data_IF_254122736740
#
_entry.id   IF_254122736740
#
_cell.length_a   1.000
_cell.length_b   1.000
_cell.length_c   1.000
_cell.angle_alpha   90.00
_cell.angle_beta   90.00
_cell.angle_gamma   90.00
#
_symmetry.space_group_name_H-M   'P 1'
#
loop_
_entity.id
_entity.type
_entity.pdbx_description
1 polymer ?
#
# COMPACT_ATOMS: atom_id res chain seq x y z
N UNK A 1 24.31 -18.02 13.69
CA UNK A 1 23.62 -17.53 12.74
C UNK A 1 22.48 -16.54 13.63
N UNK A 2 22.75 -15.22 13.44
CA UNK A 2 21.59 -14.51 14.39
C UNK A 2 20.35 -14.64 13.43
N UNK A 3 19.63 -15.47 13.89
CA UNK A 3 17.89 -15.21 13.42
C UNK A 3 17.38 -13.00 12.79
N UNK A 4 17.11 -13.13 11.87
CA UNK A 4 17.01 -12.04 11.50
C UNK A 4 15.58 -11.89 12.20
N UNK A 5 15.66 -10.63 12.99
CA UNK A 5 14.14 -9.96 13.49
C UNK A 5 13.25 -10.07 12.54
N UNK A 6 11.93 -10.68 12.96
CA UNK A 6 10.79 -10.20 12.14
C UNK A 6 10.52 -8.51 12.37
N UNK A 7 10.09 -7.97 11.15
CA UNK A 7 9.53 -6.84 11.74
C UNK A 7 8.17 -6.65 12.41
N UNK A 8 7.89 -5.77 13.29
CA UNK A 8 6.51 -5.39 13.78
C UNK A 8 5.97 -4.44 12.72
N UNK A 9 4.91 -3.97 12.79
CA UNK A 9 3.99 -3.22 12.20
C UNK A 9 2.75 -2.47 12.95
N UNK A 10 3.01 -0.93 12.33
CA UNK A 10 2.12 -0.23 13.21
C UNK A 10 0.94 -0.08 11.64
N UNK A 11 -0.22 -0.31 11.56
CA UNK A 11 -1.16 0.68 11.14
C UNK A 11 -2.15 1.55 11.87
N UNK A 12 -1.90 2.81 10.70
CA UNK A 12 -2.51 3.86 11.61
C UNK A 12 -3.69 4.20 10.05
N UNK A 13 -4.94 4.73 10.88
CA UNK A 13 -6.36 5.07 9.41
C UNK A 13 -7.30 5.85 10.14
N UNK A 14 -7.73 6.76 9.41
CA UNK A 14 -8.47 7.71 9.92
C UNK A 14 -9.45 7.72 8.99
N UNK A 15 -10.72 7.71 8.43
CA UNK A 15 -11.66 8.43 7.45
C UNK A 15 -11.70 10.24 7.68
N UNK A 16 -11.66 10.63 6.42
CA UNK A 16 -11.69 11.88 5.73
C UNK A 16 -13.34 12.69 6.31
N UNK A 17 -12.78 13.83 6.75
CA UNK A 17 -14.55 14.53 6.57
C UNK A 17 -15.55 14.81 5.97
N UNK A 18 -14.76 14.31 4.46
CA UNK A 18 -15.41 14.45 3.22
C UNK A 18 -16.49 12.94 2.97
N UNK A 19 -15.62 12.12 3.85
CA UNK A 19 -16.10 10.87 3.63
C UNK A 19 -16.75 10.14 4.49
N UNK A 20 -18.28 9.26 3.70
CA UNK A 20 -19.28 8.77 4.46
C UNK A 20 -18.33 7.24 4.92
N UNK A 21 -17.27 6.85 4.89
CA UNK A 21 -16.94 5.81 5.31
C UNK A 21 -15.10 5.74 4.82
N UNK A 22 -14.69 4.98 5.65
CA UNK A 22 -12.71 5.01 5.52
C UNK A 22 -12.67 3.59 4.63
N UNK A 23 -12.14 4.27 3.39
CA UNK A 23 -11.70 3.73 2.23
C UNK A 23 -10.73 2.74 1.91
N UNK A 24 -9.99 3.35 2.97
CA UNK A 24 -8.20 3.01 2.77
C UNK A 24 -8.29 1.57 3.66
N UNK A 25 -7.67 0.62 3.26
CA UNK A 25 -7.14 -0.64 3.87
C UNK A 25 -5.23 -1.22 3.55
N UNK A 26 -4.88 -2.19 4.27
CA UNK A 26 -3.72 -2.73 4.87
C UNK A 26 -4.05 -4.09 5.06
N UNK A 27 -3.35 -4.85 4.18
CA UNK A 27 -2.81 -6.20 4.19
C UNK A 27 -1.90 -6.49 4.92
N UNK A 28 -1.17 -7.41 5.33
CA UNK A 28 0.42 -7.76 6.93
C UNK A 28 0.38 -9.34 6.50
N UNK A 29 1.08 -9.97 5.40
CA UNK A 29 1.37 -11.44 5.28
C UNK A 29 2.18 -11.69 5.52
N UNK A 30 3.11 -12.50 6.66
CA UNK A 30 4.26 -12.61 7.17
C UNK A 30 4.32 -14.33 7.47
N UNK A 31 5.82 -14.88 7.29
CA UNK A 31 5.98 -15.70 7.58
C UNK A 31 7.49 -15.47 8.44
N UNK A 32 8.52 -16.83 8.67
CA UNK A 32 9.48 -16.98 9.14
C UNK A 32 10.63 -16.17 8.55
N UNK A 33 10.36 -16.16 7.17
CA UNK A 33 11.44 -15.34 6.13
C UNK A 33 11.43 -14.34 5.36
N UNK A 34 9.71 -13.86 5.50
CA UNK A 34 9.83 -12.47 4.92
C UNK A 34 8.46 -12.03 5.69
N UNK A 35 8.49 -10.43 5.22
CA UNK A 35 6.86 -10.24 5.10
C UNK A 35 6.76 -9.04 4.16
N UNK A 36 5.53 -9.31 3.31
CA UNK A 36 4.68 -8.54 2.50
C UNK A 36 3.55 -7.75 3.20
N UNK A 37 3.95 -6.55 3.58
CA UNK A 37 2.83 -5.36 3.28
C UNK A 37 1.94 -4.53 2.09
N UNK A 38 0.68 -4.30 2.24
CA UNK A 38 0.34 -3.80 1.26
C UNK A 38 -0.70 -2.47 1.58
N UNK A 39 -0.60 -1.78 1.26
CA UNK A 39 -1.74 -0.43 1.65
C UNK A 39 -2.59 -0.32 0.03
N UNK A 40 -3.97 -0.01 0.03
CA UNK A 40 -5.00 0.21 -0.88
C UNK A 40 -5.56 1.31 -0.12
N UNK A 41 -5.87 2.29 -0.88
CA UNK A 41 -6.69 3.32 -1.06
C UNK A 41 -7.78 3.26 -2.21
N UNK A 42 -9.12 3.33 -1.83
CA UNK A 42 -9.79 2.60 -2.74
C UNK A 42 -10.64 4.22 -3.44
N UNK A 43 -11.39 4.66 -3.95
CA UNK A 43 -12.01 5.63 -4.92
C UNK A 43 -13.45 6.17 -4.07
N UNK A 44 -14.03 7.19 -4.13
CA UNK A 44 -15.37 7.48 -3.84
C UNK A 44 -16.21 6.90 -5.24
N UNK A 45 -15.46 6.16 -6.04
CA UNK A 45 -16.50 5.75 -7.38
C UNK A 45 -17.09 5.08 -7.12
N UNK A 46 -17.15 3.72 -6.38
CA UNK A 46 -17.78 2.77 -5.99
C UNK A 46 -18.46 2.89 -4.99
N UNK A 47 -19.70 1.97 -4.19
CA UNK A 47 -20.33 1.76 -2.88
C UNK A 47 -19.81 1.02 -1.65
N UNK A 48 -18.67 -0.48 -2.22
CA UNK A 48 -18.30 -1.50 -2.06
C UNK A 48 -16.46 -1.01 -1.98
N UNK A 49 -16.33 0.07 -1.49
CA UNK A 49 -14.64 -0.09 -1.23
C UNK A 49 -14.24 -1.09 -0.40
N UNK A 50 -14.82 -0.90 0.66
CA UNK A 50 -14.18 -1.64 2.15
C UNK A 50 -14.54 -3.42 1.26
N UNK A 51 -15.13 -3.77 1.33
CA UNK A 51 -15.18 -5.24 0.48
C UNK A 51 -14.44 -5.61 -0.62
N UNK A 52 -14.09 -4.51 -1.91
CA UNK A 52 -13.34 -4.52 -2.69
C UNK A 52 -11.86 -4.80 -2.29
N UNK A 53 -11.05 -4.16 -1.66
CA UNK A 53 -9.91 -4.05 -0.38
C UNK A 53 -10.01 -5.11 -0.42
N UNK A 54 -10.66 -5.24 0.95
CA UNK A 54 -10.64 -7.14 1.30
C UNK A 54 -11.04 -8.03 0.78
N UNK A 55 -11.05 -8.19 -0.45
CA UNK A 55 -11.56 -9.39 -1.26
C UNK A 55 -10.56 -9.15 -1.79
N UNK A 56 -9.89 -8.52 -2.82
CA UNK A 56 -8.24 -8.14 -3.22
C UNK A 56 -7.22 -8.80 -2.46
N UNK A 57 -7.35 -7.89 -0.86
CA UNK A 57 -6.09 -8.37 0.08
C UNK A 57 -5.81 -10.02 0.39
N UNK A 58 -7.27 -10.44 0.96
CA UNK A 58 -7.80 -12.05 1.01
C UNK A 58 -7.35 -12.74 -0.19
N UNK A 59 -7.32 -12.30 -0.99
CA UNK A 59 -7.25 -13.24 -2.32
C UNK A 59 -5.59 -13.49 -2.69
N UNK A 60 -4.88 -12.25 -1.96
CA UNK A 60 -3.51 -12.23 -2.41
C UNK A 60 -2.98 -13.32 -1.31
N UNK A 61 -3.50 -13.09 -0.05
CA UNK A 61 -2.98 -14.10 1.09
C UNK A 61 -3.72 -15.34 1.03
N UNK A 62 -4.44 -15.80 0.00
CA UNK A 62 -4.53 -17.28 -0.09
C UNK A 62 -3.84 -17.72 -1.12
N UNK A 63 -2.93 -16.79 -1.84
CA UNK A 63 -1.91 -17.45 -2.91
C UNK A 63 -0.62 -17.18 -2.62
N UNK A 64 -0.34 -16.82 -1.27
CA UNK A 64 1.07 -17.30 -0.53
C UNK A 64 1.23 -18.31 0.05
N UNK A 65 2.29 -18.74 0.14
CA UNK A 65 3.02 -19.98 1.56
C UNK A 65 3.94 -19.12 2.52
N UNK A 66 4.11 -20.18 3.26
CA UNK A 66 5.15 -19.94 4.31
C UNK A 66 7.02 -19.30 3.79
N UNK A 67 7.16 -20.25 2.36
CA UNK A 67 8.06 -19.45 1.60
C UNK A 67 8.39 -17.79 1.27
N UNK A 68 9.45 -17.15 1.58
CA UNK A 68 9.40 -15.83 0.58
C UNK A 68 9.38 -15.76 -0.33
N UNK A 69 8.16 -15.14 -1.10
CA UNK A 69 7.93 -14.76 -2.43
C UNK A 69 9.05 -13.59 -3.39
N UNK A 70 9.13 -14.40 -4.09
CA UNK A 70 9.77 -13.46 -5.51
C UNK A 70 9.03 -12.09 -5.44
N UNK A 71 9.54 -10.95 -6.02
CA UNK A 71 8.58 -10.35 -6.65
C UNK A 71 7.66 -10.71 -7.59
N UNK A 72 7.87 -11.76 -8.33
CA UNK A 72 7.31 -11.96 -9.91
C UNK A 72 6.26 -13.50 -9.18
N UNK A 73 5.95 -14.23 -8.23
CA UNK A 73 5.52 -14.69 -7.63
C UNK A 73 4.39 -13.70 -6.56
N UNK A 74 4.97 -12.56 -6.48
CA UNK A 74 4.14 -11.86 -5.60
C UNK A 74 3.50 -11.17 -6.59
N UNK A 75 3.71 -10.68 -7.57
CA UNK A 75 3.15 -9.99 -8.79
C UNK A 75 1.86 -11.37 -9.20
N UNK A 76 1.99 -12.05 -9.53
CA UNK A 76 1.44 -13.11 -9.55
C UNK A 76 0.35 -13.56 -8.85
N UNK A 77 0.31 -13.81 -7.31
CA UNK A 77 -0.42 -13.67 -6.29
C UNK A 77 -1.80 -12.63 -6.55
N UNK A 78 -1.02 -11.48 -6.58
CA UNK A 78 -1.70 -10.00 -7.06
C UNK A 78 -2.78 -10.25 -8.18
N UNK A 79 -2.08 -11.22 -9.18
CA UNK A 79 -3.14 -11.09 -10.22
C UNK A 79 -4.31 -12.32 -10.50
N UNK A 80 -3.57 -13.49 -9.94
CA UNK A 80 -4.85 -14.40 -9.17
C UNK A 80 -5.90 -13.74 -8.26
N UNK A 81 -5.44 -13.09 -7.53
CA UNK A 81 -6.48 -12.59 -6.58
C UNK A 81 -7.53 -11.54 -7.22
N UNK A 82 -6.87 -10.65 -8.32
CA UNK A 82 -7.69 -9.86 -9.49
C UNK A 82 -8.77 -10.19 -9.84
N UNK A 83 -8.32 -11.96 -10.29
CA UNK A 83 -8.98 -12.94 -11.27
C UNK A 83 -10.56 -12.71 -10.33
N UNK A 84 -10.37 -13.27 -9.42
CA UNK A 84 -11.54 -13.79 -8.22
C UNK A 84 -11.72 -12.38 -7.85
N UNK A 85 -11.85 -11.49 -8.35
CA UNK A 85 -13.21 -10.14 -7.82
C UNK A 85 -13.91 -10.65 -8.65
N UNK A 86 -15.36 -10.33 -7.86
CA UNK A 86 -16.82 -10.58 -8.41
C UNK A 86 -16.74 -8.98 -9.64
N UNK A 87 -17.38 -9.27 -10.61
CA UNK A 87 -17.01 -7.94 -12.26
C UNK A 87 -18.12 -7.21 -11.16
N UNK A 88 -19.19 -7.95 -11.04
CA UNK A 88 -20.87 -7.76 -11.17
C UNK A 88 -21.05 -6.64 -9.82
N UNK A 89 -20.01 -7.52 -9.07
CA UNK A 89 -20.65 -7.01 -7.15
C UNK A 89 -19.70 -5.65 -7.53
N UNK A 90 -18.28 -5.60 -8.12
CA UNK A 90 -17.37 -4.25 -7.96
C UNK A 90 -16.86 -3.86 -9.21
N UNK A 91 -18.04 -3.77 -10.07
CA UNK A 91 -17.62 -3.08 -11.36
C UNK A 91 -17.62 -1.53 -11.59
N UNK A 92 -17.94 -1.05 -10.24
CA UNK A 92 -17.46 0.98 -10.52
C UNK A 92 -16.32 0.92 -9.09
N UNK A 93 -15.66 -0.15 -8.96
CA UNK A 93 -14.72 -0.04 -7.43
C UNK A 93 -13.52 0.48 -8.27
N UNK A 94 -12.70 1.19 -7.81
CA UNK A 94 -11.40 1.75 -7.86
C UNK A 94 -10.57 1.81 -6.70
N UNK A 95 -8.66 1.14 -7.27
CA UNK A 95 -7.96 1.52 -5.76
C UNK A 95 -6.76 1.78 -6.16
N UNK A 96 -5.91 2.67 -5.50
CA UNK A 96 -4.48 2.80 -6.02
C UNK A 96 -4.25 1.66 -4.75
N UNK A 97 -3.37 0.83 -5.07
CA UNK A 97 -2.08 0.55 -3.91
C UNK A 97 -0.50 0.38 -3.92
N UNK A 98 0.13 0.40 -3.05
CA UNK A 98 1.74 0.28 -2.56
C UNK A 98 1.76 -1.10 -1.96
N UNK A 99 2.84 -2.04 -2.15
CA UNK A 99 2.86 -3.07 -1.25
C UNK A 99 4.72 -2.74 -1.59
N UNK A 100 4.66 -3.88 -0.25
CA UNK A 100 6.29 -3.90 0.26
C UNK A 100 6.29 -4.91 0.44
N UNK A 101 7.28 -6.08 -0.17
CA UNK A 101 8.08 -7.05 0.24
C UNK A 101 9.40 -6.94 1.57
N UNK A 102 9.53 -7.70 2.09
CA UNK A 102 10.96 -7.56 2.66
C UNK A 102 11.33 -9.68 2.89
N UNK A 103 12.28 -9.83 2.48
CA UNK A 103 13.38 -11.18 2.70
C UNK A 103 14.23 -10.35 3.94
N UNK A 104 13.58 -11.32 4.92
CA UNK A 104 14.48 -11.50 6.34
C UNK A 104 15.96 -11.73 6.18
N UNK A 105 16.08 -12.91 4.93
CA UNK A 105 17.36 -13.83 5.19
C UNK A 105 18.89 -12.63 4.29
N UNK A 106 17.87 -12.45 3.10
CA UNK A 106 18.76 -11.18 2.27
C UNK A 106 18.80 -10.17 2.23
N UNK A 107 17.99 -9.24 3.20
CA UNK A 107 17.29 -8.20 2.98
C UNK A 107 16.97 -7.42 1.82
N UNK A 108 16.49 -7.97 1.22
CA UNK A 108 16.00 -7.87 -0.08
C UNK A 108 14.38 -7.11 0.24
N UNK A 109 14.46 -6.01 -0.57
CA UNK A 109 13.47 -5.01 -0.51
C UNK A 109 12.77 -4.89 -1.79
N UNK A 110 11.23 -5.67 -1.94
CA UNK A 110 11.03 -5.25 -2.99
C UNK A 110 9.59 -4.22 -3.05
N UNK A 111 9.20 -3.45 -3.76
CA UNK A 111 8.70 -2.23 -3.82
C UNK A 111 7.51 -2.35 -5.34
N UNK A 112 6.42 -2.46 -4.73
CA UNK A 112 5.31 -2.70 -5.86
C UNK A 112 4.31 -1.31 -6.08
N UNK A 113 3.93 -0.84 -6.83
CA UNK A 113 2.88 0.67 -6.49
C UNK A 113 2.46 0.64 -7.99
N UNK A 114 1.07 1.22 -7.66
CA UNK A 114 -0.01 1.63 -9.10
C UNK A 114 -1.32 2.39 -8.40
N UNK A 115 -0.88 3.21 -9.06
CA UNK A 115 -1.86 4.83 -8.25
C UNK A 115 -0.82 5.65 -7.64
N UNK A 116 -1.13 6.18 -7.08
CA UNK A 116 -0.71 7.42 -6.34
C UNK A 116 -0.43 6.79 -4.49
N UNK A 117 -0.85 5.89 -3.86
CA UNK A 117 -0.02 5.42 -2.92
C UNK A 117 1.53 5.20 -3.07
N UNK A 118 2.62 5.52 -1.88
CA UNK A 118 3.98 5.72 -1.72
C UNK A 118 4.33 4.68 -1.10
N UNK A 119 5.66 4.90 -0.89
CA UNK A 119 6.48 4.04 -0.52
C UNK A 119 7.66 4.87 0.32
N UNK A 120 7.86 4.87 1.41
CA UNK A 120 9.28 5.83 1.74
C UNK A 120 10.06 4.95 3.02
N UNK A 121 11.10 5.57 2.87
CA UNK A 121 12.03 4.92 4.52
C UNK A 121 11.98 6.03 5.12
N UNK A 122 12.25 6.40 6.96
CA UNK A 122 12.29 6.91 7.55
C UNK A 122 13.82 6.45 8.23
N UNK A 123 14.62 7.34 7.98
CA UNK A 123 15.78 6.70 9.05
C UNK A 123 15.80 8.14 10.20
N UNK A 124 16.65 8.19 11.10
CA UNK A 124 16.80 8.95 11.93
C UNK A 124 16.82 10.64 12.40
N UNK A 125 16.10 11.08 10.96
CA UNK A 125 15.80 12.40 10.70
C UNK A 125 14.56 12.94 10.79
N UNK A 126 13.48 11.66 11.24
CA UNK A 126 12.04 11.81 11.29
C UNK A 126 11.81 12.12 9.79
N UNK A 127 12.30 12.56 8.96
CA UNK A 127 11.43 12.53 7.38
C UNK A 127 11.67 11.40 6.49
N UNK A 128 10.73 11.53 5.95
CA UNK A 128 10.35 10.46 4.79
C UNK A 128 10.88 10.26 3.55
N UNK A 129 11.81 9.44 3.15
CA UNK A 129 12.33 9.47 2.09
C UNK A 129 11.91 8.84 0.92
N UNK A 130 11.03 9.43 0.08
CA UNK A 130 9.60 8.80 -0.36
C UNK A 130 10.31 8.08 -1.69
N UNK A 131 10.71 6.82 -1.82
CA UNK A 131 10.71 6.32 -2.66
C UNK A 131 10.76 5.16 -4.42
N UNK A 132 8.99 5.38 -4.21
CA UNK A 132 8.22 5.40 -5.33
C UNK A 132 7.66 6.71 -5.53
N UNK A 133 7.62 7.10 -7.22
CA UNK A 133 7.01 7.97 -7.43
C UNK A 133 5.36 7.69 -7.78
N UNK A 134 4.53 8.37 -7.86
CA UNK A 134 3.13 8.13 -7.17
C UNK A 134 2.51 8.29 -8.73
N UNK A 135 1.52 7.56 -9.78
CA UNK A 135 0.99 7.43 -11.08
C UNK A 135 0.20 8.73 -11.18
N UNK A 136 0.11 9.60 -10.86
CA UNK A 136 -0.59 11.12 -10.78
C UNK A 136 -0.40 11.72 -11.85
N UNK A 137 -1.01 12.66 -12.81
CA UNK A 137 -1.24 13.71 -13.58
C UNK A 137 0.05 14.57 -14.35
N UNK A 138 0.17 15.34 -12.51
CA UNK A 138 1.63 15.76 -12.02
C UNK A 138 3.11 15.58 -12.25
N UNK A 139 3.11 13.97 -12.13
CA UNK A 139 4.13 12.88 -12.17
C UNK A 139 4.11 12.37 -13.81
N UNK A 140 3.59 12.71 -14.35
CA UNK A 140 3.15 11.61 -16.03
C UNK A 140 4.27 12.87 -16.92
N UNK A 141 4.84 13.94 -17.02
CA UNK A 141 5.64 14.46 -17.52
C UNK A 141 5.02 15.06 -18.40
N UNK A 142 3.28 15.16 -18.64
CA UNK A 142 2.57 16.22 -19.52
C UNK A 142 2.66 17.53 -19.16
N UNK A 143 2.90 18.38 -18.01
CA UNK A 143 2.60 19.68 -17.70
C UNK A 143 4.36 20.22 -16.55
N UNK A 144 4.27 21.42 -17.83
CA UNK A 144 5.77 21.59 -17.15
C UNK A 144 5.83 23.12 -16.42
N UNK A 145 4.46 23.38 -15.96
CA UNK A 145 3.69 24.84 -15.28
C UNK A 145 3.25 24.49 -13.80
N UNK A 146 4.47 25.16 -13.08
CA UNK A 146 4.00 25.29 -11.05
C UNK A 146 2.23 25.30 -11.12
N UNK A 147 1.42 25.78 -11.28
CA UNK A 147 -0.18 26.68 -11.10
C UNK A 147 -0.56 25.01 -11.63
N UNK A 148 -0.65 24.10 -12.34
CA UNK A 148 -1.36 22.83 -12.91
C UNK A 148 -0.59 21.82 -12.30
N UNK A 149 0.37 22.01 -11.75
CA UNK A 149 0.98 20.71 -10.59
C UNK A 149 0.17 20.62 -9.49
N UNK A 150 -0.37 21.22 -9.22
CA UNK A 150 -1.15 21.41 -7.44
C UNK A 150 -2.35 20.55 -7.74
N UNK A 151 -3.09 21.00 -8.98
CA UNK A 151 -4.28 20.09 -9.43
C UNK A 151 -4.16 18.93 -9.60
N UNK A 152 -3.17 18.63 -10.46
CA UNK A 152 -2.57 17.49 -11.21
C UNK A 152 -2.16 16.65 -9.97
N UNK A 153 -1.53 16.70 -9.33
CA UNK A 153 -1.02 15.68 -7.81
C UNK A 153 -2.08 14.84 -7.58
N UNK A 154 -3.43 15.44 -7.70
CA UNK A 154 -4.44 15.06 -6.87
C UNK A 154 -5.67 13.68 -8.02
N UNK A 155 -4.82 13.91 -9.23
CA UNK A 155 -5.50 12.89 -10.38
C UNK A 155 -4.38 11.77 -10.78
N UNK A 156 -4.66 10.64 -9.96
CA UNK A 156 -4.24 9.15 -10.17
C UNK A 156 -4.72 8.93 -11.74
N UNK A 157 -3.82 8.59 -12.58
CA UNK A 157 -3.78 8.14 -13.68
C UNK A 157 -4.30 6.30 -13.57
N UNK A 158 -3.46 5.51 -12.59
CA UNK A 158 -4.03 4.34 -12.87
C UNK A 158 -4.73 4.41 -11.93
N UNK A 159 -5.59 2.70 -11.56
CA UNK A 159 -6.33 2.02 -10.35
C UNK A 159 -6.69 0.61 -11.01
N UNK A 160 -6.36 -0.37 -9.78
CA UNK A 160 -6.80 -1.17 -10.33
C UNK A 160 -8.13 -1.34 -9.72
N UNK A 161 -8.94 -2.36 -11.00
CA UNK A 161 -10.18 -2.14 -11.42
C UNK A 161 -10.65 -3.65 -11.81
N UNK A 162 -11.94 -4.36 -10.95
CA UNK A 162 -12.07 -5.76 -11.37
C UNK A 162 -12.18 -5.58 -13.04
N UNK A 163 -13.43 -4.95 -14.08
CA UNK A 163 -13.87 -5.27 -15.09
C UNK A 163 -12.33 -5.10 -16.22
N UNK A 164 -10.98 -4.56 -15.65
CA UNK A 164 -9.92 -4.36 -16.69
C UNK A 164 -9.30 -5.46 -16.62
N UNK A 165 -8.35 -5.71 -17.62
CA UNK A 165 -7.48 -6.37 -17.76
C UNK A 165 -6.10 -6.48 -16.47
N UNK A 166 -5.58 -7.16 -15.43
CA UNK A 166 -4.32 -6.86 -14.56
C UNK A 166 -3.16 -6.93 -15.37
N UNK A 167 -2.62 -5.61 -14.79
CA UNK A 167 -1.17 -5.16 -15.54
C UNK A 167 -0.68 -4.81 -14.29
N UNK A 168 0.72 -5.46 -14.43
CA UNK A 168 1.53 -5.62 -13.67
C UNK A 168 1.80 -4.02 -13.25
N UNK A 169 1.92 -3.85 -11.67
CA UNK A 169 2.48 -2.81 -11.09
C UNK A 169 4.48 -2.24 -11.43
N UNK A 170 4.30 -1.44 -11.15
CA UNK A 170 5.81 -0.69 -10.98
C UNK A 170 6.36 -1.28 -9.98
N UNK A 171 7.33 -2.23 -10.51
CA UNK A 171 8.66 -2.87 -9.24
C UNK A 171 9.64 -2.11 -9.78
N UNK A 172 10.15 -2.03 -8.29
CA UNK A 172 11.81 -1.05 -7.80
C UNK A 172 12.25 -2.22 -6.96
N UNK A 173 13.30 -2.99 -7.01
CA UNK A 173 13.99 -3.82 -5.74
C UNK A 173 15.29 -3.08 -5.47
N UNK A 174 15.68 -2.93 -4.05
CA UNK A 174 16.92 -2.76 -3.40
C UNK A 174 17.05 -3.84 -2.84
N UNK A 175 18.63 -3.64 -1.72
CA UNK A 175 18.74 -4.28 -1.16
C UNK A 175 19.30 -3.29 0.47
N UNK A 176 18.35 -3.21 1.55
CA UNK A 176 18.31 -2.52 2.59
C UNK A 176 19.26 -3.08 3.79
N UNK A 177 20.67 -2.86 4.15
CA UNK A 177 21.17 -3.11 5.12
C UNK A 177 20.87 -2.46 6.64
N UNK A 178 19.87 -1.20 6.48
CA UNK A 178 19.66 -0.19 7.59
C UNK A 178 18.13 -1.12 8.26
N UNK A 179 17.99 -1.02 9.51
CA UNK A 179 17.13 -0.66 10.21
C UNK A 179 15.89 0.13 10.48
N UNK A 180 16.05 0.62 9.46
CA UNK A 180 14.88 1.70 8.72
C UNK A 180 13.67 1.30 9.12
N UNK A 181 12.86 2.41 9.48
CA UNK A 181 11.33 2.32 9.57
C UNK A 181 10.93 2.29 7.84
N UNK A 182 9.98 1.27 7.89
CA UNK A 182 9.59 1.51 6.44
C UNK A 182 8.68 1.76 6.64
N UNK A 183 7.57 2.74 5.40
CA UNK A 183 6.30 3.44 5.23
C UNK A 183 6.04 2.83 3.97
N UNK A 184 4.22 2.53 3.98
CA UNK A 184 3.69 2.42 3.09
C UNK A 184 2.52 3.42 3.29
N UNK A 185 2.10 4.47 2.82
CA UNK A 185 1.39 5.55 2.61
C UNK A 185 0.07 5.76 1.27
N UNK A 186 -1.35 5.92 1.94
CA UNK A 186 -2.34 6.54 1.00
C UNK A 186 -2.16 8.42 1.21
N UNK A 187 -2.43 8.52 -0.23
CA UNK A 187 -2.30 10.08 -0.52
C UNK A 187 -2.72 11.39 0.57
N UNK A 188 -3.66 10.93 1.18
CA UNK A 188 -4.39 11.69 2.38
C UNK A 188 -2.78 11.79 3.28
N UNK A 189 -1.85 10.78 3.20
CA UNK A 189 -0.87 11.16 4.21
C UNK A 189 0.65 11.68 3.55
N UNK A 190 0.65 11.11 2.24
CA UNK A 190 1.85 11.48 2.10
C UNK A 190 1.92 12.60 1.40
N UNK A 191 0.89 13.40 0.99
CA UNK A 191 0.42 14.56 0.88
C UNK A 191 0.53 15.75 1.60
N UNK A 192 0.41 15.26 2.82
CA UNK A 192 0.55 16.00 3.84
C UNK A 192 1.60 15.95 4.70
N UNK A 193 2.89 15.90 4.12
CA UNK A 193 4.17 16.01 4.69
C UNK A 193 4.47 14.66 6.08
N UNK A 194 3.44 13.87 6.07
CA UNK A 194 3.78 12.44 6.45
C UNK A 194 3.04 12.50 8.20
N UNK A 195 2.03 13.55 8.14
CA UNK A 195 0.90 13.83 9.06
C UNK A 195 -0.52 13.46 8.86
N UNK A 196 -1.02 12.86 9.29
CA UNK A 196 -2.52 12.74 9.34
C UNK A 196 -3.36 13.75 10.27
N UNK A 197 -3.57 14.91 10.00
CA UNK A 197 -3.81 15.96 10.57
C UNK A 197 -5.16 15.40 10.83
N UNK A 198 -6.17 16.19 11.73
CA UNK A 198 -7.48 15.56 12.72
C UNK A 198 -8.31 16.69 11.51
N UNK A 199 -9.20 16.08 11.10
CA UNK A 199 -10.11 17.23 10.32
C UNK A 199 -9.61 17.19 8.75
N UNK A 200 -8.69 15.63 8.10
CA UNK A 200 -8.21 15.78 6.96
C UNK A 200 -9.32 15.66 6.07
N UNK A 201 -9.82 16.13 4.76
CA UNK A 201 -10.92 15.91 3.96
C UNK A 201 -10.92 14.84 3.44
N UNK A 202 -9.83 13.90 3.06
CA UNK A 202 -9.79 12.76 2.68
C UNK A 202 -9.16 11.62 3.66
N UNK A 203 -9.37 10.57 3.59
CA UNK A 203 -9.41 9.53 4.33
C UNK A 203 -7.52 9.41 4.54
N UNK A 204 -7.05 9.50 5.90
CA UNK A 204 -5.28 9.29 5.79
C UNK A 204 -4.71 7.99 6.57
N UNK A 205 -3.86 7.39 6.05
CA UNK A 205 -3.46 5.73 6.61
C UNK A 205 -2.00 5.86 6.00
N UNK A 206 -1.67 4.86 6.90
CA UNK A 206 0.17 4.72 6.67
C UNK A 206 0.11 3.38 7.76
N UNK A 207 1.15 2.61 6.85
CA UNK A 207 1.41 1.19 7.10
C UNK A 207 2.88 1.50 7.68
N UNK A 208 3.29 1.24 8.87
CA UNK A 208 4.94 1.38 8.85
C UNK A 208 5.64 0.13 9.61
N UNK A 209 6.63 -0.56 9.05
CA UNK A 209 7.61 -1.76 9.73
C UNK A 209 8.44 -1.16 10.24
N UNK A 210 8.77 -1.92 11.14
CA UNK A 210 10.12 -1.61 12.02
C UNK A 210 10.58 -2.91 12.85
N UNK A 211 11.65 -3.25 12.41
CA UNK A 211 12.44 -4.55 13.27
C UNK A 211 12.72 -4.01 14.57
N UNK A 212 11.98 -5.07 15.18
CA UNK A 212 11.92 -5.46 16.74
C UNK A 212 10.55 -4.51 17.30
N UNK A 213 10.16 -4.47 16.70
CA UNK A 213 8.73 -3.38 17.42
C UNK A 213 7.62 -4.37 17.38
N UNK A 214 6.54 -3.91 18.04
CA UNK A 214 5.45 -4.61 18.17
C UNK A 214 4.24 -4.52 17.32
N UNK A 215 3.14 -5.38 17.18
CA UNK A 215 2.06 -4.79 16.24
C UNK A 215 1.50 -4.33 16.53
N UNK A 216 0.71 -3.27 16.37
CA UNK A 216 -0.11 -2.76 17.03
C UNK A 216 -0.84 -1.60 15.56
N UNK A 217 -2.00 -1.80 16.07
CA UNK A 217 -3.17 -0.73 15.08
C UNK A 217 -4.08 0.33 15.77
N UNK A 218 -4.03 1.07 14.53
CA UNK A 218 -4.86 2.24 15.21
C UNK A 218 -5.68 2.90 14.41
N UNK A 219 -7.14 3.00 14.14
CA UNK A 219 -8.25 2.70 13.02
C UNK A 219 -9.56 2.94 13.69
N UNK A 220 -9.99 3.51 12.66
CA UNK A 220 -11.49 4.07 12.97
C UNK A 220 -12.47 2.57 12.96
N UNK A 221 -12.09 2.03 11.49
CA UNK A 221 -12.94 0.51 11.29
C UNK A 221 -11.64 -0.54 11.18
N UNK A 222 -12.79 -1.39 10.63
CA UNK A 222 -12.18 -2.74 10.24
C UNK A 222 -11.69 -2.97 9.20
N UNK A 223 -10.22 -2.49 8.88
CA UNK A 223 -9.83 -2.36 7.60
C UNK A 223 -8.37 -2.63 7.11
N UNK A 224 -7.97 -3.77 8.21
CA UNK A 224 -6.72 -4.61 7.79
C UNK A 224 -7.45 -6.17 7.79
N UNK A 225 -6.26 -6.67 6.96
CA UNK A 225 -6.03 -8.12 7.00
C UNK A 225 -4.31 -8.19 7.41
N UNK A 226 -4.46 -9.23 8.47
CA UNK A 226 -3.04 -10.16 9.30
C UNK A 226 -3.58 -11.98 8.46
N UNK A 227 -1.89 -12.31 8.34
CA UNK A 227 -1.96 -13.59 8.47
C UNK A 227 -0.56 -13.95 8.35
N UNK A 228 -0.45 -14.97 8.98
CA UNK A 228 1.03 -15.26 9.34
C UNK A 228 1.02 -16.87 8.70
N UNK A 229 1.50 -17.39 7.95
CA UNK A 229 2.38 -19.10 8.06
C UNK A 229 3.21 -19.64 8.10
#
# INVERSE_FOLDING_TARGET
MMTALRPGWFWYSRRGTMTSQNRDACGVFSAQDYTLAVVMDATRHGSRAMEFNHAWLAGIGDSLSGAAPTAEEIVSAMKRAHRQLDIRRFLHERACYAALSMNHATRRIDMLTWGDCRIGRRCLANEIEWLTRPHTLAHSGLFDGSENVVIARHVATRFLRAKRRFEAPNAISISDSTDAEWILATDGHWTADGTCAAGSEDDCSYLSLTTGSDVRVDTDCENYICRDY
#
